data_IF_626721927483
#
_entry.id   IF_626721927483
#
_cell.length_a   1.000
_cell.length_b   1.000
_cell.length_c   1.000
_cell.angle_alpha   90.00
_cell.angle_beta   90.00
_cell.angle_gamma   90.00
#
_symmetry.space_group_name_H-M   'P 1'
#
loop_
_entity.id
_entity.type
_entity.pdbx_description
1 polymer ?
#
# COMPACT_ATOMS: atom_id res chain seq x y z
N UNK A 1 -30.89 6.25 -12.56
CA UNK A 1 -31.17 4.97 -12.73
C UNK A 1 -30.99 4.52 -11.84
N UNK A 2 -31.67 3.42 -11.03
CA UNK A 2 -31.22 2.18 -10.49
C UNK A 2 -31.69 1.05 -11.01
N UNK A 3 -31.08 -0.67 -11.88
CA UNK A 3 -31.48 -1.39 -12.29
C UNK A 3 -32.02 -2.40 -11.51
N UNK A 4 -32.71 -3.10 -11.39
CA UNK A 4 -33.07 -4.18 -11.07
C UNK A 4 -31.77 -5.26 -10.16
N UNK A 5 -31.54 -5.65 -9.03
CA UNK A 5 -30.86 -5.94 -8.48
C UNK A 5 -29.60 -5.42 -8.15
N UNK A 6 -29.77 -4.22 -8.59
CA UNK A 6 -28.30 -2.93 -7.30
C UNK A 6 -28.63 -2.97 -6.15
N UNK A 7 -27.69 -2.64 -5.52
CA UNK A 7 -27.47 -1.74 -4.36
C UNK A 7 -28.59 -1.18 -3.64
N UNK A 8 -29.34 -0.72 -2.98
CA UNK A 8 -30.13 0.77 -3.14
C UNK A 8 -28.75 1.59 -2.22
N UNK A 9 -29.18 2.89 -3.33
CA UNK A 9 -27.65 4.22 -3.14
C UNK A 9 -26.50 3.87 -4.47
N UNK A 10 -26.28 2.51 -4.67
CA UNK A 10 -25.65 2.97 -6.17
C UNK A 10 -25.89 2.88 -7.42
N UNK A 11 -26.27 3.96 -7.80
CA UNK A 11 -27.41 4.88 -9.18
C UNK A 11 -26.03 4.78 -10.29
N UNK A 12 -26.30 4.64 -11.11
CA UNK A 12 -25.80 4.52 -12.83
C UNK A 12 -26.42 6.11 -13.09
N UNK A 13 -25.27 6.69 -13.25
CA UNK A 13 -25.08 7.98 -13.87
C UNK A 13 -23.93 8.53 -14.56
N UNK A 14 -23.62 9.77 -14.68
CA UNK A 14 -22.61 10.53 -15.60
C UNK A 14 -21.29 10.79 -14.95
N UNK A 15 -20.61 9.91 -13.90
CA UNK A 15 -19.94 10.15 -13.37
C UNK A 15 -19.81 8.48 -13.37
N UNK A 16 -20.60 7.32 -13.68
CA UNK A 16 -20.19 6.10 -13.46
C UNK A 16 -19.28 5.64 -15.19
N UNK A 17 -18.78 4.84 -14.51
CA UNK A 17 -17.57 4.29 -15.67
C UNK A 17 -18.26 2.66 -16.01
N UNK A 18 -17.70 2.78 -17.11
CA UNK A 18 -18.32 1.23 -17.86
C UNK A 18 -17.11 0.36 -17.98
N UNK A 19 -16.92 -1.16 -17.74
CA UNK A 19 -15.85 -1.59 -17.45
C UNK A 19 -16.42 -2.99 -18.34
N UNK A 20 -15.74 -3.25 -19.35
CA UNK A 20 -16.23 -4.65 -20.16
C UNK A 20 -15.81 -5.74 -19.37
N UNK A 21 -15.97 -6.75 -19.47
CA UNK A 21 -16.04 -7.57 -18.47
C UNK A 21 -16.52 -9.38 -19.14
N UNK A 22 -16.81 -9.28 -20.26
CA UNK A 22 -16.98 -10.24 -21.53
C UNK A 22 -15.85 -11.27 -21.18
N UNK A 23 -16.37 -12.74 -20.99
CA UNK A 23 -15.42 -13.65 -21.16
C UNK A 23 -13.95 -13.69 -19.94
N UNK A 24 -14.35 -12.84 -18.71
CA UNK A 24 -13.49 -12.31 -17.70
C UNK A 24 -14.17 -12.92 -15.82
N UNK A 25 -12.94 -12.87 -15.23
CA UNK A 25 -13.06 -13.17 -14.31
C UNK A 25 -13.35 -11.86 -13.25
N UNK A 26 -14.17 -11.31 -12.60
CA UNK A 26 -13.98 -9.96 -11.64
C UNK A 26 -13.32 -10.91 -10.64
N UNK A 27 -12.67 -10.65 -9.42
CA UNK A 27 -11.92 -10.98 -9.05
C UNK A 27 -11.48 -9.59 -7.40
N UNK A 28 -11.41 -9.64 -6.14
CA UNK A 28 -10.90 -8.81 -5.64
C UNK A 28 -9.33 -8.49 -5.87
N UNK A 29 -8.67 -7.99 -5.82
CA UNK A 29 -7.38 -7.31 -6.06
C UNK A 29 -6.46 -8.48 -4.82
N UNK A 30 -5.04 -8.76 -4.97
CA UNK A 30 -4.22 -9.49 -3.83
C UNK A 30 -3.52 -8.45 -2.97
N UNK A 31 -3.63 -8.82 -1.80
CA UNK A 31 -3.14 -7.92 -0.93
C UNK A 31 -1.66 -8.78 -0.44
N UNK A 32 -0.33 -8.25 -0.63
CA UNK A 32 0.85 -8.72 -0.30
C UNK A 32 0.84 -7.98 1.15
N UNK A 33 1.09 -8.80 2.37
CA UNK A 33 1.47 -8.46 3.32
C UNK A 33 2.94 -8.69 4.12
N UNK A 34 3.96 -9.11 3.10
CA UNK A 34 5.34 -9.12 3.60
C UNK A 34 6.15 -8.15 2.38
N UNK A 35 5.89 -7.11 2.28
CA UNK A 35 6.99 -6.62 0.66
C UNK A 35 8.00 -5.94 1.60
N UNK A 36 9.53 -6.14 1.10
CA UNK A 36 10.02 -5.64 1.22
C UNK A 36 10.69 -4.20 -0.06
N UNK A 37 10.46 -3.27 0.38
CA UNK A 37 10.46 -1.72 -0.55
C UNK A 37 12.00 -1.84 -0.72
N UNK A 38 11.89 -2.15 -2.35
CA UNK A 38 13.22 -1.73 -2.54
C UNK A 38 13.42 -0.41 -3.81
N UNK A 39 12.75 -0.87 -4.65
CA UNK A 39 12.38 0.07 -5.81
C UNK A 39 10.95 0.99 -6.39
N UNK A 40 10.71 1.58 -6.88
CA UNK A 40 9.43 2.03 -7.38
C UNK A 40 8.84 0.96 -8.87
N UNK A 41 9.27 0.69 -9.41
CA UNK A 41 8.90 -0.43 -10.31
C UNK A 41 8.50 -1.23 -9.88
N UNK A 42 8.63 -2.05 -8.37
CA UNK A 42 7.59 -3.19 -7.81
C UNK A 42 6.03 -3.03 -7.67
N UNK A 43 5.55 -1.41 -7.24
CA UNK A 43 4.28 -1.06 -7.85
C UNK A 43 3.59 -1.50 -9.41
N UNK A 44 4.51 -1.15 -9.82
CA UNK A 44 4.18 -1.74 -11.37
C UNK A 44 4.00 -2.91 -11.77
N UNK A 45 5.06 -4.01 -11.55
CA UNK A 45 5.24 -4.99 -11.27
C UNK A 45 3.80 -5.66 -9.87
N UNK A 46 3.44 -5.13 -9.13
CA UNK A 46 2.53 -5.56 -8.21
C UNK A 46 0.85 -5.63 -8.85
N UNK A 47 1.06 -4.07 -9.55
CA UNK A 47 -0.37 -4.13 -10.19
C UNK A 47 -0.37 -5.10 -11.66
N UNK A 48 0.84 -5.68 -12.18
CA UNK A 48 0.57 -6.38 -13.39
C UNK A 48 0.29 -7.84 -12.61
N UNK A 49 0.25 -8.34 -11.73
CA UNK A 49 0.59 -9.15 -10.95
C UNK A 49 -1.11 -9.50 -10.24
N UNK A 50 -2.10 -8.14 -10.60
CA UNK A 50 -3.21 -8.33 -9.75
C UNK A 50 -3.29 -7.74 -8.30
N UNK A 51 -2.02 -7.30 -7.66
CA UNK A 51 -1.90 -6.87 -6.68
C UNK A 51 -2.87 -5.34 -6.47
N UNK A 52 -3.79 -5.04 -5.10
CA UNK A 52 -4.18 -3.84 -5.03
C UNK A 52 -3.49 -2.79 -3.69
N UNK A 53 -2.52 -3.81 -2.87
CA UNK A 53 -2.27 -3.76 -1.75
C UNK A 53 -0.72 -3.88 -1.15
N UNK A 54 -0.09 -3.04 -0.89
CA UNK A 54 1.21 -3.73 -0.72
C UNK A 54 1.46 -3.55 0.73
N UNK A 55 2.27 -3.92 2.06
CA UNK A 55 2.28 -4.24 2.74
C UNK A 55 3.39 -4.42 3.68
N UNK A 56 4.12 -3.67 4.37
CA UNK A 56 5.88 -3.77 4.36
C UNK A 56 6.47 -2.81 5.06
N UNK A 57 7.91 -3.02 4.82
CA UNK A 57 9.11 -2.42 5.51
C UNK A 57 10.09 -2.09 4.35
N UNK A 58 10.99 -1.21 4.81
CA UNK A 58 12.18 -0.89 3.87
C UNK A 58 12.59 0.94 3.75
N UNK A 59 13.12 1.23 3.16
CA UNK A 59 13.52 2.97 2.63
C UNK A 59 13.31 3.15 1.02
N UNK A 60 13.26 1.70 0.35
CA UNK A 60 13.34 1.63 -1.15
C UNK A 60 12.97 2.96 -2.16
N UNK A 61 11.47 3.09 -2.31
CA UNK A 61 11.66 4.13 -2.90
C UNK A 61 12.40 5.56 -2.61
N UNK A 62 12.53 6.05 -1.66
CA UNK A 62 12.82 6.97 -0.58
C UNK A 62 14.41 7.28 -0.25
N UNK A 63 15.14 5.72 -0.30
CA UNK A 63 16.70 5.97 -0.07
C UNK A 63 17.32 4.93 -0.85
N UNK A 64 16.60 4.43 -1.84
CA UNK A 64 17.34 3.12 -2.34
C UNK A 64 16.96 1.75 -1.94
N UNK A 65 18.02 1.14 -1.48
CA UNK A 65 18.10 -0.50 -0.78
C UNK A 65 18.76 -0.66 0.30
N UNK A 66 18.65 0.94 1.17
CA UNK A 66 19.29 0.72 2.60
C UNK A 66 19.17 -0.07 3.49
N UNK A 67 17.67 -0.23 3.77
CA UNK A 67 16.82 -0.79 4.73
C UNK A 67 16.29 -1.67 3.85
N UNK A 68 15.91 -3.18 3.68
CA UNK A 68 15.00 -3.90 3.25
C UNK A 68 13.63 -4.27 3.90
N UNK A 69 13.70 -5.00 5.62
CA UNK A 69 12.43 -5.27 5.98
C UNK A 69 11.61 -4.33 6.74
N UNK A 70 12.55 -2.95 7.40
CA UNK A 70 11.46 -2.69 7.98
C UNK A 70 12.09 -0.98 7.91
N UNK A 71 11.07 -0.34 7.82
CA UNK A 71 10.97 1.79 7.57
C UNK A 71 11.34 1.79 9.15
N UNK A 72 12.98 2.10 9.54
CA UNK A 72 13.39 1.94 10.37
C UNK A 72 13.36 3.31 11.76
N UNK A 73 12.43 4.56 11.17
CA UNK A 73 12.02 5.55 12.00
C UNK A 73 10.84 6.20 11.50
N UNK A 74 10.45 7.30 12.39
CA UNK A 74 9.58 8.13 11.74
C UNK A 74 9.91 9.41 10.43
N UNK A 75 11.44 9.84 10.44
CA UNK A 75 11.45 10.51 8.95
C UNK A 75 11.39 9.35 7.88
N UNK A 76 12.28 7.95 7.80
CA UNK A 76 12.08 7.24 6.36
C UNK A 76 10.46 6.99 6.58
N UNK A 77 9.63 6.93 7.35
CA UNK A 77 8.30 6.43 6.81
C UNK A 77 7.47 7.90 6.46
N UNK A 78 8.03 8.77 6.85
CA UNK A 78 7.07 9.83 6.39
C UNK A 78 8.06 10.17 4.68
N UNK A 79 8.94 10.13 4.47
CA UNK A 79 9.65 10.20 3.17
C UNK A 79 9.15 8.52 2.50
N UNK A 80 8.36 7.57 2.65
CA UNK A 80 8.15 6.43 2.09
C UNK A 80 6.46 6.93 1.45
N UNK A 81 5.83 7.36 2.82
CA UNK A 81 4.37 8.35 2.36
C UNK A 81 4.75 9.18 1.09
N UNK A 82 5.67 9.97 1.25
CA UNK A 82 5.80 10.86 0.17
C UNK A 82 6.01 10.16 -0.95
N UNK A 83 7.49 9.33 -1.05
CA UNK A 83 7.65 8.44 -2.53
C UNK A 83 6.50 7.54 -3.04
N UNK A 84 5.98 7.47 -2.57
CA UNK A 84 4.32 6.64 -2.62
C UNK A 84 3.54 7.48 -3.52
N UNK A 85 2.92 8.83 -2.92
CA UNK A 85 2.22 9.26 -2.65
C UNK A 85 1.29 9.49 -4.02
N UNK A 86 2.10 9.21 -5.26
CA UNK A 86 1.63 9.70 -6.64
C UNK A 86 1.79 8.03 -7.73
N UNK A 87 1.48 6.56 -6.94
CA UNK A 87 1.68 5.45 -7.04
C UNK A 87 0.21 4.77 -7.20
N UNK A 88 -0.18 4.08 -8.27
CA UNK A 88 -1.85 3.73 -8.03
C UNK A 88 -2.04 2.53 -7.07
N UNK A 89 -1.45 2.78 -6.00
CA UNK A 89 -1.87 1.47 -5.01
C UNK A 89 -1.97 1.62 -3.74
N UNK A 90 -2.52 0.84 -2.72
CA UNK A 90 -2.69 0.79 -1.50
C UNK A 90 -1.34 1.02 -0.84
N UNK A 91 -0.75 1.27 0.09
CA UNK A 91 0.30 1.44 0.71
C UNK A 91 0.21 1.24 2.27
N UNK A 92 0.79 0.24 2.97
CA UNK A 92 1.38 0.40 4.65
C UNK A 92 2.39 0.10 4.76
N UNK A 93 3.03 1.40 5.48
CA UNK A 93 4.76 0.74 5.70
C UNK A 93 4.73 0.42 7.28
N UNK A 94 5.54 -1.10 7.67
CA UNK A 94 5.61 -0.97 8.95
C UNK A 94 7.05 -0.88 9.50
N UNK A 95 6.94 -0.09 10.37
CA UNK A 95 8.43 0.42 11.73
C UNK A 95 9.45 -0.37 11.78
N UNK A 96 10.50 -0.08 12.54
CA UNK A 96 11.27 -1.25 12.91
C UNK A 96 10.95 -1.29 14.63
N UNK A 97 10.01 -3.13 14.67
CA UNK A 97 9.90 -2.96 16.06
C UNK A 97 11.00 -3.35 16.75
N UNK A 98 12.00 -4.39 16.88
CA UNK A 98 13.05 -4.95 17.50
C UNK A 98 14.02 -3.66 17.64
N UNK A 99 13.87 -3.08 18.72
CA UNK A 99 14.66 -1.60 19.10
C UNK A 99 14.92 -1.79 20.41
N UNK A 100 16.03 -1.14 20.72
CA UNK A 100 17.05 -1.06 22.12
C UNK A 100 16.71 -0.42 22.53
N UNK A 101 15.53 1.40 21.76
CA UNK A 101 15.02 1.97 22.78
C UNK A 101 13.66 2.23 22.26
N UNK A 102 13.05 1.40 22.99
CA UNK A 102 11.59 1.60 22.83
C UNK A 102 10.51 2.92 23.10
N UNK A 103 11.37 3.86 23.30
CA UNK A 103 10.60 5.42 23.14
C UNK A 103 10.69 5.71 21.74
N UNK A 104 11.17 4.82 20.49
CA UNK A 104 11.18 5.33 19.14
C UNK A 104 9.87 4.36 18.40
N UNK A 105 9.29 3.65 19.23
CA UNK A 105 7.66 2.80 18.89
C UNK A 105 7.30 3.54 18.40
N UNK A 106 6.65 4.86 19.66
CA UNK A 106 5.36 5.17 19.52
C UNK A 106 5.60 6.62 18.75
N UNK A 107 6.55 6.76 18.34
CA UNK A 107 7.19 8.19 16.92
C UNK A 107 6.65 7.39 15.86
N UNK A 108 7.14 6.10 15.32
CA UNK A 108 6.87 5.39 14.51
C UNK A 108 5.57 5.26 14.14
N UNK A 109 4.75 4.58 14.89
CA UNK A 109 3.21 5.09 14.86
C UNK A 109 2.67 6.22 14.40
N UNK A 110 3.05 7.67 15.21
CA UNK A 110 2.40 8.42 14.95
C UNK A 110 2.91 9.41 13.78
N UNK A 111 3.84 8.65 12.90
CA UNK A 111 5.05 8.69 11.76
C UNK A 111 4.11 8.37 10.48
N UNK A 112 3.35 7.28 10.89
CA UNK A 112 1.72 6.42 10.01
C UNK A 112 2.51 5.58 9.98
N UNK A 113 2.97 4.64 10.58
CA UNK A 113 3.51 3.25 10.54
C UNK A 113 1.90 2.60 11.04
N UNK A 114 1.90 1.33 9.68
CA UNK A 114 0.53 0.86 10.24
C UNK A 114 0.97 -0.54 11.25
N UNK A 115 1.79 -0.93 11.34
CA UNK A 115 2.69 -1.91 12.56
C UNK A 115 4.00 -1.77 12.68
N UNK A 116 4.85 -2.66 13.32
CA UNK A 116 6.14 -3.29 13.23
C UNK A 116 6.35 -4.42 12.68
N UNK A 117 7.56 -4.38 12.54
CA UNK A 117 8.32 -4.95 11.59
C UNK A 117 9.42 -5.98 12.96
N UNK A 118 9.39 -7.03 13.12
CA UNK A 118 10.46 -7.73 14.05
C UNK A 118 11.57 -8.52 13.33
#
# INVERSE_FOLDING_TARGET
DVMAGVTPGMIVGVTTEVIAGEGLILTAGGLDTHIHFICPQQAHEAIAAGLTTMIGGGTGPATGTCATTCTPNANYLRDMLQATDALPLNFGFTGKGNTAMPQGLPEQILAGAIGLKL
#
